data_IF_537622110943
#
_entry.id   IF_537622110943
#
_cell.length_a   1.000
_cell.length_b   1.000
_cell.length_c   1.000
_cell.angle_alpha   90.00
_cell.angle_beta   90.00
_cell.angle_gamma   90.00
#
_symmetry.space_group_name_H-M   'P 1'
#
loop_
_entity.id
_entity.type
_entity.pdbx_description
1 polymer ?
#
# COMPACT_ATOMS: atom_id res chain seq x y z
N UNK A 1 0.96 -9.02 -11.41
CA UNK A 1 0.61 -8.68 -9.88
C UNK A 1 2.15 -7.91 -9.15
N UNK A 2 1.84 -6.43 -8.82
CA UNK A 2 2.90 -5.49 -8.57
C UNK A 2 3.12 -5.80 -6.93
N UNK A 3 4.65 -6.01 -6.53
CA UNK A 3 4.94 -5.89 -5.05
C UNK A 3 5.74 -4.91 -5.52
N UNK A 4 5.62 -4.07 -4.29
CA UNK A 4 5.69 -3.00 -3.43
C UNK A 4 6.49 -3.20 -2.10
N UNK A 5 7.77 -2.88 -1.79
CA UNK A 5 8.57 -3.24 -0.80
C UNK A 5 8.64 -1.35 -0.03
N UNK A 6 8.14 -1.69 1.34
CA UNK A 6 8.32 -0.21 2.29
C UNK A 6 9.05 -0.40 3.30
N UNK A 7 9.38 0.32 4.68
CA UNK A 7 10.34 0.14 5.54
C UNK A 7 9.18 -0.65 6.65
N UNK A 8 7.65 0.00 6.67
CA UNK A 8 7.11 -0.90 7.62
C UNK A 8 6.48 -1.98 6.92
N UNK A 9 6.81 -2.51 5.86
CA UNK A 9 5.81 -3.96 5.12
C UNK A 9 6.03 -3.96 3.82
N UNK A 10 5.52 -4.97 3.40
CA UNK A 10 5.31 -5.19 1.76
C UNK A 10 3.88 -5.57 1.39
N UNK A 11 3.25 -4.88 -0.14
CA UNK A 11 2.34 -5.06 0.09
C UNK A 11 2.16 -5.36 -1.62
N UNK A 12 0.99 -6.48 -1.64
CA UNK A 12 0.89 -7.06 -3.72
C UNK A 12 -0.23 -6.54 -4.18
N UNK A 13 -0.22 -5.87 -4.71
CA UNK A 13 -2.05 -5.38 -5.37
C UNK A 13 -1.54 -6.21 -7.15
N UNK A 14 -2.91 -5.89 -6.89
CA UNK A 14 -3.29 -6.48 -8.80
C UNK A 14 -3.82 -5.06 -9.27
N UNK A 15 -3.10 -4.71 -10.71
CA UNK A 15 -3.84 -3.42 -11.26
C UNK A 15 -4.75 -4.54 -12.49
N UNK A 16 -6.01 -4.32 -12.58
CA UNK A 16 -7.08 -4.58 -13.68
C UNK A 16 -7.66 -3.58 -14.34
N UNK A 17 -8.01 -3.39 -15.69
CA UNK A 17 -8.80 -2.59 -16.14
C UNK A 17 -9.74 -1.48 -15.45
N UNK A 18 -10.38 -2.11 -14.49
CA UNK A 18 -11.67 -1.36 -13.87
C UNK A 18 -10.95 -0.89 -12.19
N UNK A 19 -10.00 -0.93 -11.69
CA UNK A 19 -9.11 -0.80 -10.24
C UNK A 19 -7.99 -1.92 -10.08
N UNK A 20 -7.71 -1.49 -8.55
CA UNK A 20 -6.80 -2.10 -7.89
C UNK A 20 -7.33 -3.24 -6.78
N UNK A 21 -6.79 -4.23 -6.63
CA UNK A 21 -7.14 -5.31 -5.95
C UNK A 21 -5.65 -5.13 -5.57
N UNK A 22 -5.70 -5.64 -3.74
CA UNK A 22 -4.66 -5.99 -2.57
C UNK A 22 -4.72 -7.46 -2.80
N UNK A 23 -3.73 -8.15 -2.78
CA UNK A 23 -3.03 -9.46 -2.88
C UNK A 23 -2.88 -10.03 -1.49
N UNK A 24 -1.83 -9.03 -1.16
CA UNK A 24 -1.04 -9.29 0.49
C UNK A 24 -0.73 -8.23 0.42
N UNK A 25 -0.83 -7.86 2.13
CA UNK A 25 -0.13 -6.90 2.71
C UNK A 25 0.34 -7.92 4.36
N UNK A 26 1.87 -7.33 3.90
CA UNK A 26 2.45 -8.14 5.31
C UNK A 26 3.31 -7.08 5.95
N UNK A 27 3.27 -6.66 7.00
CA UNK A 27 3.74 -5.70 8.01
C UNK A 27 4.98 -6.71 8.52
N UNK A 28 6.47 -5.94 8.16
CA UNK A 28 7.48 -6.02 9.24
C UNK A 28 7.18 -5.89 10.95
N UNK A 29 8.21 -6.68 11.59
CA UNK A 29 7.59 -6.56 12.70
C UNK A 29 7.83 -5.59 13.73
N UNK A 30 6.95 -5.40 14.59
CA UNK A 30 6.30 -4.02 15.23
C UNK A 30 5.88 -2.91 14.68
N UNK A 31 5.11 -3.29 13.26
CA UNK A 31 4.19 -2.61 12.53
C UNK A 31 2.87 -3.37 12.48
N UNK A 32 1.87 -2.83 12.42
CA UNK A 32 0.55 -3.07 12.41
C UNK A 32 0.35 -2.41 10.66
N UNK A 33 -0.95 -3.27 10.22
CA UNK A 33 -1.22 -2.98 8.66
C UNK A 33 -2.72 -2.76 8.57
N UNK A 34 -2.96 -1.43 7.97
CA UNK A 34 -4.78 -1.21 7.62
C UNK A 34 -4.10 -1.26 5.97
N UNK A 35 -5.85 -1.30 5.61
CA UNK A 35 -6.24 -1.15 4.28
C UNK A 35 -7.13 -0.37 4.04
N UNK A 36 -7.07 0.34 2.86
CA UNK A 36 -8.06 1.52 2.43
C UNK A 36 -8.59 1.38 1.39
N UNK A 37 -9.55 0.93 0.68
CA UNK A 37 -9.88 1.29 -0.32
C UNK A 37 -11.25 2.41 -0.96
N UNK A 38 -10.12 3.78 -0.61
CA UNK A 38 -11.72 4.34 -0.92
C UNK A 38 -12.13 4.49 -2.32
N UNK A 39 -12.03 4.53 -3.11
CA UNK A 39 -12.31 4.13 -4.24
C UNK A 39 -12.14 3.02 -4.97
N UNK A 40 -12.66 2.11 -5.91
CA UNK A 40 -12.15 0.76 -6.85
C UNK A 40 -10.98 0.76 -7.76
N UNK A 41 -10.45 1.94 -7.75
CA UNK A 41 -9.14 2.48 -8.60
C UNK A 41 -8.06 2.82 -7.83
N UNK A 42 -8.47 2.78 -6.09
CA UNK A 42 -7.52 3.70 -5.51
C UNK A 42 -7.80 2.83 -3.87
N UNK A 43 -6.50 2.19 -3.81
CA UNK A 43 -6.25 1.90 -2.79
C UNK A 43 -5.11 1.97 -1.78
N UNK A 44 -5.27 2.10 -0.68
CA UNK A 44 -4.16 2.47 0.93
C UNK A 44 -3.83 1.31 1.14
N UNK A 45 -2.38 1.62 1.40
CA UNK A 45 -1.89 -0.06 2.37
C UNK A 45 -1.17 0.96 3.66
N UNK A 46 -1.06 1.34 4.36
CA UNK A 46 -0.61 1.82 5.28
C UNK A 46 -0.17 1.07 6.91
N UNK A 47 1.34 0.98 6.91
CA UNK A 47 1.93 0.57 8.13
C UNK A 47 2.38 1.27 8.84
N UNK A 48 2.20 1.05 10.41
CA UNK A 48 2.46 1.81 11.08
C UNK A 48 3.15 1.41 12.70
N UNK A 49 4.02 2.01 13.00
CA UNK A 49 4.52 1.50 14.23
C UNK A 49 4.99 2.53 14.94
N UNK A 50 5.68 2.71 16.39
CA UNK A 50 5.63 3.84 17.34
C UNK A 50 6.45 5.10 16.81
N UNK A 51 7.03 4.79 15.89
CA UNK A 51 7.97 6.01 15.51
C UNK A 51 8.22 6.47 13.74
N UNK A 52 7.44 5.28 12.77
CA UNK A 52 7.31 5.49 11.63
C UNK A 52 5.74 5.08 10.94
N UNK A 53 5.79 5.44 9.92
CA UNK A 53 4.66 5.43 9.21
C UNK A 53 5.12 5.03 7.67
N UNK A 54 4.74 3.93 7.13
CA UNK A 54 4.85 3.66 5.82
C UNK A 54 3.62 3.58 5.22
N UNK A 55 3.40 4.43 3.93
CA UNK A 55 2.07 4.41 3.03
C UNK A 55 1.99 3.99 1.79
N UNK A 56 1.46 3.37 1.38
CA UNK A 56 1.41 2.26 -0.36
C UNK A 56 0.14 3.30 -0.81
N UNK A 57 0.19 3.96 -1.94
CA UNK A 57 -0.95 4.22 -2.32
C UNK A 57 -0.66 3.48 -3.91
N UNK A 58 -1.62 2.57 -4.44
CA UNK A 58 -1.66 2.25 -5.48
C UNK A 58 -3.19 2.87 -6.34
N UNK A 59 -2.88 3.29 -7.62
CA UNK A 59 -3.85 4.18 -8.36
C UNK A 59 -3.47 3.06 -9.72
N UNK A 60 -5.03 3.24 -10.29
CA UNK A 60 -5.16 3.22 -12.07
C UNK A 60 -5.23 4.03 -12.73
N UNK A 61 -5.70 5.58 -11.84
CA UNK A 61 -5.65 6.48 -12.61
C UNK A 61 -4.40 7.88 -12.34
N UNK A 62 -4.03 8.50 -13.52
CA UNK A 62 -4.20 8.39 -15.07
C UNK A 62 -3.58 6.96 -15.19
N UNK A 63 -2.52 6.35 -14.73
CA UNK A 63 -2.09 4.71 -15.51
C UNK A 63 -1.54 4.32 -13.88
N UNK A 64 -1.86 2.77 -13.75
CA UNK A 64 -1.34 1.81 -13.12
C UNK A 64 0.38 2.41 -12.01
N UNK A 65 -0.03 2.55 -10.95
CA UNK A 65 0.63 2.86 -10.67
C UNK A 65 0.70 2.88 -9.18
N UNK A 66 2.47 2.47 -8.32
CA UNK A 66 1.95 2.62 -6.64
C UNK A 66 3.01 3.03 -6.23
N UNK A 67 3.08 4.20 -5.34
CA UNK A 67 3.79 5.57 -5.07
C UNK A 67 4.20 5.02 -3.15
N UNK A 68 5.49 5.30 -2.95
CA UNK A 68 5.64 4.53 -1.51
C UNK A 68 6.11 6.00 -0.83
N UNK A 69 5.16 6.50 0.44
CA UNK A 69 5.54 7.65 1.24
C UNK A 69 6.02 7.13 2.63
N UNK A 70 7.05 7.68 3.06
CA UNK A 70 7.68 7.17 4.53
C UNK A 70 7.70 8.44 5.22
N UNK A 71 7.33 8.40 6.80
CA UNK A 71 7.29 9.55 7.87
C UNK A 71 7.97 8.56 9.12
N UNK A 72 8.89 9.56 9.46
CA UNK A 72 9.41 9.27 10.86
C UNK A 72 9.07 10.43 11.42
N UNK A 73 9.14 10.03 13.12
CA UNK A 73 8.73 11.08 13.80
C UNK A 73 9.87 10.97 15.06
#
# INVERSE_FOLDING_TARGET
MYTVPSEGGKATVRFGGDGVCLISAVPNQGFTVRTEQSAPQTLAVTFEASRHRSEITATTQPQSRADVREVSW
#
